data_IF_335859102170
#
_entry.id   IF_335859102170
#
_cell.length_a   1.000
_cell.length_b   1.000
_cell.length_c   1.000
_cell.angle_alpha   90.00
_cell.angle_beta   90.00
_cell.angle_gamma   90.00
#
_symmetry.space_group_name_H-M   'P 1'
#
loop_
_entity.id
_entity.type
_entity.pdbx_description
1 polymer ?
#
# COMPACT_ATOMS: atom_id res chain seq x y z
N UNK A 1 -3.50 11.18 -36.41
CA UNK A 1 -3.84 9.78 -35.81
C UNK A 1 -2.81 9.90 -34.44
N UNK A 2 -1.05 8.80 -35.31
CA UNK A 2 -0.11 8.71 -33.95
C UNK A 2 0.31 9.75 -33.47
N UNK A 3 0.65 11.28 -33.77
CA UNK A 3 0.78 12.84 -33.42
C UNK A 3 -0.50 12.61 -32.44
N UNK A 4 -1.45 12.80 -32.31
CA UNK A 4 -2.86 13.21 -31.71
C UNK A 4 -2.81 12.27 -30.46
N UNK A 5 -2.58 10.67 -30.08
CA UNK A 5 -2.62 9.68 -29.35
C UNK A 5 -1.40 10.00 -28.63
N UNK A 6 -0.03 10.40 -29.15
CA UNK A 6 0.95 10.78 -28.34
C UNK A 6 0.92 12.40 -27.37
N UNK A 7 0.24 12.99 -28.15
CA UNK A 7 -0.52 14.30 -26.98
C UNK A 7 -1.20 14.16 -26.39
N UNK A 8 -2.16 13.40 -26.19
CA UNK A 8 -2.75 12.49 -25.23
C UNK A 8 -2.19 12.21 -24.20
N UNK A 9 -0.96 11.29 -24.62
CA UNK A 9 -0.60 10.50 -23.84
C UNK A 9 0.75 11.43 -22.72
N UNK A 10 1.22 12.31 -23.37
CA UNK A 10 1.36 13.47 -22.29
C UNK A 10 0.64 14.33 -21.70
N UNK A 11 -0.35 14.89 -22.17
CA UNK A 11 -1.20 15.16 -21.05
C UNK A 11 -1.60 14.39 -20.18
N UNK A 12 -1.79 12.97 -20.43
CA UNK A 12 -2.49 12.08 -19.06
C UNK A 12 -1.17 12.14 -18.21
N UNK A 13 0.00 11.93 -18.68
CA UNK A 13 1.81 11.94 -17.64
C UNK A 13 1.61 13.37 -16.76
N UNK A 14 1.48 14.57 -17.19
CA UNK A 14 1.20 15.72 -16.59
C UNK A 14 0.42 15.48 -15.32
N UNK A 15 -0.83 15.08 -15.93
CA UNK A 15 -2.04 14.96 -14.94
C UNK A 15 -1.87 13.77 -13.96
N UNK A 16 -0.68 12.58 -14.05
CA UNK A 16 -0.56 12.04 -13.52
C UNK A 16 0.29 12.35 -12.17
N UNK A 17 1.58 13.42 -12.70
CA UNK A 17 2.27 13.96 -12.08
C UNK A 17 1.83 15.21 -11.25
N UNK A 18 0.69 15.90 -11.34
CA UNK A 18 -0.04 16.55 -10.42
C UNK A 18 -0.84 16.62 -9.17
N UNK A 19 -1.46 14.80 -9.79
CA UNK A 19 -1.93 13.73 -8.63
C UNK A 19 -1.23 13.68 -8.19
N UNK A 20 0.14 12.82 -8.14
CA UNK A 20 1.17 12.37 -7.14
C UNK A 20 1.50 13.72 -6.17
N UNK A 21 1.68 14.88 -7.11
CA UNK A 21 1.96 15.58 -5.69
C UNK A 21 0.81 16.30 -5.33
N UNK A 22 -0.36 16.53 -5.23
CA UNK A 22 -1.47 16.60 -4.21
C UNK A 22 -1.53 15.35 -3.47
N UNK A 23 -1.83 14.27 -3.63
CA UNK A 23 -1.34 12.83 -2.92
C UNK A 23 -0.40 13.24 -1.89
N UNK A 24 0.77 13.35 -1.97
CA UNK A 24 1.78 13.71 -1.05
C UNK A 24 1.13 14.55 -0.57
N UNK A 25 1.10 15.53 -0.95
CA UNK A 25 1.01 16.87 -0.17
C UNK A 25 -0.42 16.32 0.54
N UNK A 26 -1.12 15.85 0.75
CA UNK A 26 -2.22 15.69 1.41
C UNK A 26 -1.98 14.46 2.65
N UNK A 27 -1.15 13.85 2.40
CA UNK A 27 -0.79 12.14 3.04
C UNK A 27 0.37 13.02 4.18
N UNK A 28 0.99 13.86 3.98
CA UNK A 28 1.66 15.06 4.73
C UNK A 28 1.42 15.80 6.04
N UNK A 29 -0.05 16.24 5.66
CA UNK A 29 -0.59 16.83 6.70
C UNK A 29 -1.14 16.21 7.55
N UNK A 30 -1.26 14.43 7.04
CA UNK A 30 -1.84 13.54 8.20
C UNK A 30 -1.31 13.38 9.20
N UNK A 31 -1.81 12.83 10.37
CA UNK A 31 -0.91 12.63 11.53
C UNK A 31 -0.29 11.63 11.60
N UNK A 32 -0.49 10.36 11.23
CA UNK A 32 -0.03 9.68 11.08
C UNK A 32 1.23 9.73 10.37
N UNK A 33 1.38 10.16 9.26
CA UNK A 33 2.49 10.06 7.94
C UNK A 33 3.96 10.39 8.47
N UNK A 34 3.91 10.82 9.83
CA UNK A 34 5.29 10.35 10.33
C UNK A 34 6.41 8.96 10.58
N UNK A 35 4.95 8.45 11.42
CA UNK A 35 5.05 6.78 11.82
C UNK A 35 5.15 5.84 10.46
N UNK A 36 4.41 6.27 9.44
CA UNK A 36 4.44 5.28 8.17
C UNK A 36 5.05 5.74 7.78
N UNK A 37 5.85 7.14 7.21
CA UNK A 37 6.83 7.20 6.57
C UNK A 37 8.24 6.69 7.26
N UNK A 38 8.61 6.25 8.19
CA UNK A 38 9.31 5.70 9.02
C UNK A 38 9.43 4.93 8.66
N UNK A 39 8.67 3.84 8.29
CA UNK A 39 9.14 2.60 7.80
C UNK A 39 9.93 2.89 6.41
N UNK A 40 11.03 1.47 6.52
CA UNK A 40 11.80 1.40 5.13
C UNK A 40 11.34 1.01 4.16
N UNK A 41 11.59 1.98 2.87
CA UNK A 41 11.08 1.80 1.63
C UNK A 41 9.52 2.06 1.21
N UNK A 42 8.78 2.95 2.32
CA UNK A 42 8.02 3.55 2.61
C UNK A 42 7.42 4.88 2.28
N UNK A 43 7.46 5.23 0.45
CA UNK A 43 7.50 6.92 0.50
C UNK A 43 5.89 7.23 0.68
N UNK A 44 5.67 8.33 0.09
CA UNK A 44 4.39 9.10 0.46
C UNK A 44 3.46 8.88 -0.24
N UNK A 45 3.27 8.20 -1.21
CA UNK A 45 2.37 7.26 -2.19
C UNK A 45 2.06 6.07 -1.94
N UNK A 46 3.06 5.31 -1.40
CA UNK A 46 2.59 4.30 -0.66
C UNK A 46 2.30 4.52 0.83
N UNK A 47 2.46 5.55 1.54
CA UNK A 47 1.93 5.54 2.46
C UNK A 47 0.66 5.97 2.48
N UNK A 48 0.49 7.08 1.38
CA UNK A 48 -1.20 7.12 1.18
C UNK A 48 -2.16 6.24 0.68
N UNK A 49 -1.39 4.95 -0.11
CA UNK A 49 -2.20 3.84 -0.26
C UNK A 49 -2.24 3.27 1.32
N UNK A 50 -1.44 2.92 2.07
CA UNK A 50 -1.75 2.29 3.41
C UNK A 50 -2.73 3.17 4.08
N UNK A 51 -2.65 4.91 3.96
CA UNK A 51 -3.93 5.26 4.96
C UNK A 51 -4.84 4.66 4.32
N UNK A 52 -4.90 4.85 3.36
CA UNK A 52 -6.40 4.59 2.60
C UNK A 52 -6.79 3.33 3.41
N UNK A 53 -5.95 2.35 2.66
CA UNK A 53 -6.56 1.01 2.75
C UNK A 53 -6.49 0.78 4.15
N UNK A 54 -6.13 1.43 5.50
CA UNK A 54 -6.24 1.25 6.72
C UNK A 54 -7.20 2.30 7.24
N UNK A 55 -7.81 3.32 6.03
CA UNK A 55 -9.31 3.99 6.38
C UNK A 55 -8.86 5.22 7.43
N UNK A 56 -7.60 5.26 7.61
CA UNK A 56 -7.31 6.94 8.26
C UNK A 56 -6.84 6.44 9.50
N UNK A 57 -7.54 5.47 9.86
CA UNK A 57 -7.07 4.79 11.47
C UNK A 57 -6.68 3.69 11.49
N UNK A 58 -5.93 3.59 12.47
CA UNK A 58 -5.42 2.58 12.99
C UNK A 58 -5.65 1.91 14.13
N UNK A 59 -6.69 2.79 14.74
CA UNK A 59 -7.51 2.17 16.35
C UNK A 59 -8.25 0.59 16.14
N UNK A 60 -8.96 1.29 14.41
CA UNK A 60 -9.60 -0.13 14.05
C UNK A 60 -8.86 -1.49 14.26
N UNK A 61 -7.60 -1.74 14.37
CA UNK A 61 -6.98 -2.50 14.58
C UNK A 61 -6.55 -2.80 16.25
N UNK A 62 -7.26 -4.00 16.84
CA UNK A 62 -7.03 -4.13 18.30
C UNK A 62 -5.36 -4.91 18.48
N UNK A 63 -4.68 -4.94 17.40
CA UNK A 63 -3.10 -5.40 17.49
C UNK A 63 -2.58 -5.12 16.13
N UNK A 64 -0.97 -5.05 16.45
CA UNK A 64 -0.27 -5.79 15.24
C UNK A 64 -0.77 -6.87 14.20
N UNK A 65 -0.49 -7.69 14.86
CA UNK A 65 -1.16 -8.98 14.26
C UNK A 65 -2.38 -9.05 13.56
N UNK A 66 -3.44 -8.50 13.75
CA UNK A 66 -4.60 -8.01 13.08
C UNK A 66 -4.59 -7.19 12.15
N UNK A 67 -3.44 -6.20 11.92
CA UNK A 67 -3.20 -5.24 10.57
C UNK A 67 -2.60 -6.19 9.59
N UNK A 68 -1.60 -7.12 10.16
CA UNK A 68 -0.71 -7.99 9.28
C UNK A 68 -1.79 -9.05 9.15
N UNK A 69 -2.66 -9.86 9.36
CA UNK A 69 -3.49 -10.37 9.24
C UNK A 69 -4.40 -9.57 8.00
N UNK A 70 -5.09 -8.38 8.29
CA UNK A 70 -5.53 -7.66 7.76
C UNK A 70 -4.77 -7.60 5.83
N UNK A 71 -3.68 -6.98 6.09
CA UNK A 71 -2.46 -6.55 5.15
C UNK A 71 -2.27 -7.75 4.41
N UNK A 72 -2.50 -9.38 4.60
CA UNK A 72 -2.30 -10.13 4.33
C UNK A 72 -0.50 -10.43 4.06
N UNK A 73 0.43 -9.87 5.32
CA UNK A 73 1.48 -9.99 5.15
C UNK A 73 2.14 -11.26 6.27
N UNK A 74 0.90 -11.58 7.12
CA UNK A 74 1.08 -12.77 8.24
C UNK A 74 0.73 -13.77 7.33
N UNK A 75 1.16 -15.14 7.57
CA UNK A 75 0.70 -16.29 6.99
C UNK A 75 -0.76 -16.84 7.95
N UNK A 76 -1.67 -17.22 7.14
CA UNK A 76 -2.97 -17.89 7.59
C UNK A 76 -3.14 -19.88 6.88
N UNK A 77 -3.53 -20.53 7.84
CA UNK A 77 -3.74 -21.95 7.74
C UNK A 77 -4.66 -21.82 6.47
N UNK A 78 -4.19 -23.27 5.48
CA UNK A 78 -5.15 -23.56 4.54
C UNK A 78 -4.66 -25.22 4.40
N UNK A 79 -5.42 -25.39 5.93
CA UNK A 79 -5.61 -26.73 6.86
C UNK A 79 -6.73 -27.78 5.77
N UNK A 80 -6.98 -29.13 5.70
CA UNK A 80 -7.92 -30.06 5.43
C UNK A 80 -8.00 -31.15 6.55
N UNK A 81 -9.31 -31.61 6.53
CA UNK A 81 -9.21 -32.80 7.39
C UNK A 81 -8.33 -33.45 7.73
N UNK A 82 -7.61 -34.10 7.06
CA UNK A 82 -5.92 -34.39 7.24
C UNK A 82 -4.65 -34.05 6.80
N UNK A 83 -4.67 -32.65 6.34
CA UNK A 83 -3.84 -31.53 6.78
C UNK A 83 -3.49 -30.79 7.63
N UNK A 84 -2.83 -30.41 8.78
CA UNK A 84 -2.93 -29.66 9.00
C UNK A 84 -1.41 -28.54 9.50
N UNK A 85 -0.92 -27.30 9.58
CA UNK A 85 0.02 -27.04 9.46
C UNK A 85 0.57 -25.90 8.30
N UNK A 86 -0.45 -26.02 7.13
CA UNK A 86 -0.38 -25.56 6.09
C UNK A 86 -0.49 -24.03 5.88
N UNK A 87 0.50 -23.52 6.04
CA UNK A 87 0.43 -22.33 6.10
C UNK A 87 0.58 -21.16 5.00
N UNK A 88 -0.12 -20.45 4.26
CA UNK A 88 -0.13 -19.93 3.32
C UNK A 88 -0.08 -18.03 3.50
N UNK A 89 0.44 -17.54 2.42
CA UNK A 89 0.21 -15.37 2.81
C UNK A 89 -0.92 -15.33 1.66
N UNK A 90 -1.91 -15.23 2.47
CA UNK A 90 -3.12 -14.88 1.94
C UNK A 90 -2.80 -13.56 0.71
N UNK A 91 -3.34 -13.27 -0.66
CA UNK A 91 -3.03 -12.03 -1.42
C UNK A 91 -4.33 -10.94 -0.78
N UNK A 92 -4.01 -10.08 -0.52
CA UNK A 92 -4.81 -9.04 -0.21
C UNK A 92 -3.74 -7.28 -1.18
N UNK A 93 -4.81 -6.79 -0.74
CA UNK A 93 -4.12 -5.37 -1.54
C UNK A 93 -3.45 -5.08 -0.92
N UNK A 94 -3.40 -4.45 0.48
CA UNK A 94 -2.54 -3.88 1.38
C UNK A 94 -1.13 -4.96 1.22
N UNK A 95 -0.72 -6.35 0.69
CA UNK A 95 0.22 -7.05 1.01
C UNK A 95 1.24 -6.43 -0.49
N UNK A 96 0.73 -5.80 -1.21
CA UNK A 96 1.32 -4.99 -2.45
C UNK A 96 2.41 -4.12 -2.30
N UNK A 97 1.44 -3.43 -1.07
CA UNK A 97 2.47 -2.00 -0.05
C UNK A 97 3.71 -1.97 0.23
N UNK A 98 3.57 -3.32 1.44
CA UNK A 98 4.69 -4.28 2.06
C UNK A 98 5.63 -4.43 0.76
N UNK A 99 5.65 -5.58 -0.27
CA UNK A 99 6.22 -6.09 -1.38
C UNK A 99 6.68 -5.02 -2.21
N UNK A 100 6.18 -3.80 -2.30
CA UNK A 100 6.51 -2.90 -2.99
C UNK A 100 8.18 -1.78 -2.22
N UNK A 101 8.01 -1.67 -0.86
CA UNK A 101 8.21 -0.84 -0.12
C UNK A 101 9.79 -1.53 0.24
N UNK A 102 9.72 -3.50 0.44
CA UNK A 102 10.89 -4.06 0.07
C UNK A 102 11.66 -3.68 -0.81
N UNK A 103 11.34 -3.64 -2.38
CA UNK A 103 11.94 -3.15 -3.41
C UNK A 103 12.36 -1.87 -3.36
N UNK A 104 11.82 -0.99 -2.46
CA UNK A 104 12.59 0.57 -2.49
C UNK A 104 13.41 0.89 -1.46
N UNK A 105 13.54 -0.20 -0.56
CA UNK A 105 14.49 -0.21 0.84
C UNK A 105 16.10 -0.33 0.24
N UNK A 106 15.92 -0.32 -0.81
CA UNK A 106 18.25 -0.50 -0.94
C UNK A 106 18.72 0.45 -1.50
#
# INVERSE_FOLDING_TARGET
MVRDLALELLGLHEKIHELDKLIEARFREHELAPVISSMPGIGPLLGAEFLAATGGDLSRFPSADRLAAFSGVAPVPRDSGNVNGNLHRPRRYLQRVFYRSAGNSA
#
